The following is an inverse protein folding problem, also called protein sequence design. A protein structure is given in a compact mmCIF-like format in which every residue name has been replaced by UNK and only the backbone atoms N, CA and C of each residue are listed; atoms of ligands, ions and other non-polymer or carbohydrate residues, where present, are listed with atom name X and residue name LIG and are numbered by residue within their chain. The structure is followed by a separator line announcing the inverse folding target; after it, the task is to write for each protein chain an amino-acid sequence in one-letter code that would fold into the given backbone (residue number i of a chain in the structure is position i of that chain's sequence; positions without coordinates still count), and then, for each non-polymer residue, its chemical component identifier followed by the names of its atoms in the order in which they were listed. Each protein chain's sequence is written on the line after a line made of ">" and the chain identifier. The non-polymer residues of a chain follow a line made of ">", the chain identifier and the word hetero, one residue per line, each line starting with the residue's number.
data_IF_744536515322
#
_entry.id   IF_744536515322
#
_cell.length_a   1.000
_cell.length_b   1.000
_cell.length_c   1.000
_cell.angle_alpha   90.00
_cell.angle_beta   90.00
_cell.angle_gamma   90.00
#
_symmetry.space_group_name_H-M   'P 1'
#
loop_
_entity.id
_entity.type
_entity.pdbx_description
1 polymer ?
#
# COMPACT_ATOMS: atom_id res chain seq x y z
N UNK A 1 41.79 22.05 -12.75
CA UNK A 1 41.32 21.47 -11.60
C UNK A 1 40.09 22.16 -11.45
N UNK A 2 39.27 22.95 -11.39
CA UNK A 2 37.52 23.07 -11.18
C UNK A 2 36.39 22.26 -11.66
N UNK A 3 36.57 21.84 -13.11
CA UNK A 3 35.89 20.84 -13.88
C UNK A 3 36.00 19.43 -12.90
N UNK A 4 37.34 18.64 -12.68
CA UNK A 4 37.47 17.66 -11.83
C UNK A 4 36.58 17.76 -10.92
N UNK A 5 36.77 18.69 -9.85
CA UNK A 5 36.17 18.66 -8.86
C UNK A 5 34.24 18.60 -8.67
N UNK A 6 34.05 19.27 -9.75
CA UNK A 6 32.70 19.50 -9.81
C UNK A 6 32.16 18.38 -10.62
N UNK A 7 32.73 17.40 -11.18
CA UNK A 7 32.56 16.43 -11.79
C UNK A 7 32.35 14.98 -10.33
N UNK A 8 33.40 15.47 -9.49
CA UNK A 8 33.30 14.61 -8.29
C UNK A 8 32.39 14.71 -7.30
N UNK A 9 31.59 16.27 -7.02
CA UNK A 9 30.66 16.56 -6.66
C UNK A 9 29.24 15.97 -6.75
N UNK A 10 29.43 16.00 -8.48
CA UNK A 10 27.76 15.54 -9.04
C UNK A 10 27.65 13.80 -8.82
N UNK A 11 29.21 13.06 -8.77
CA UNK A 11 29.11 11.69 -8.60
C UNK A 11 28.38 11.22 -7.10
N UNK A 12 28.45 11.89 -5.96
CA UNK A 12 27.80 11.82 -5.04
C UNK A 12 26.70 12.15 -4.34
N UNK A 13 25.86 12.70 -5.07
CA UNK A 13 24.30 13.38 -5.84
C UNK A 13 23.55 12.61 -5.78
N UNK A 14 23.32 11.52 -5.23
CA UNK A 14 22.43 10.44 -5.54
C UNK A 14 20.30 11.11 -5.15
N UNK A 15 19.99 11.20 -6.38
CA UNK A 15 18.48 11.53 -6.40
C UNK A 15 17.49 10.77 -5.57
N UNK A 16 17.95 9.38 -5.28
CA UNK A 16 17.03 8.37 -4.60
C UNK A 16 16.51 8.92 -3.69
N UNK A 17 16.94 9.89 -2.89
CA UNK A 17 15.57 10.43 -1.77
C UNK A 17 14.58 11.47 -1.96
N UNK A 18 14.70 12.09 -3.95
CA UNK A 18 13.51 12.52 -3.98
C UNK A 18 12.34 11.90 -4.86
N UNK A 19 12.35 10.83 -4.82
CA UNK A 19 11.02 9.79 -5.36
C UNK A 19 11.22 8.93 -4.16
N UNK A 20 9.47 9.40 -3.82
CA UNK A 20 8.80 8.57 -3.16
C UNK A 20 8.77 7.16 -3.56
N UNK A 21 8.82 6.36 -2.53
CA UNK A 21 9.05 4.76 -2.76
C UNK A 21 7.82 4.25 -2.46
N UNK A 22 7.63 3.17 -3.14
CA UNK A 22 6.25 2.73 -3.18
C UNK A 22 5.83 2.02 -1.60
N UNK A 23 4.58 1.84 -1.36
CA UNK A 23 4.23 1.34 -0.06
C UNK A 23 4.59 -0.37 -0.29
N UNK A 24 5.25 -1.08 0.62
CA UNK A 24 5.53 -2.57 0.93
C UNK A 24 4.08 -3.24 1.62
N UNK A 25 3.72 -3.88 0.85
CA UNK A 25 2.62 -4.80 1.30
C UNK A 25 3.19 -6.01 1.53
N UNK A 26 2.60 -6.71 3.03
CA UNK A 26 2.91 -8.26 3.06
C UNK A 26 1.52 -8.59 3.68
N UNK A 27 1.10 -9.56 2.89
CA UNK A 27 -0.49 -10.66 3.46
C UNK A 27 0.21 -11.24 4.55
N UNK A 28 -0.35 -11.21 5.28
CA UNK A 28 -0.88 -12.35 6.60
C UNK A 28 -1.34 -13.20 6.82
N UNK A 29 -2.95 -12.88 6.64
CA UNK A 29 -3.58 -14.02 6.25
C UNK A 29 -4.72 -13.48 5.57
N UNK A 30 -4.83 -14.96 4.43
CA UNK A 30 -6.19 -15.65 3.45
C UNK A 30 -7.36 -15.98 4.23
N UNK A 31 -8.40 -16.21 4.80
CA UNK A 31 -9.07 -17.11 4.87
C UNK A 31 -10.38 -16.67 4.49
N UNK A 32 -11.68 -18.05 3.96
CA UNK A 32 -12.72 -18.48 3.55
C UNK A 32 -13.50 -18.03 4.86
N UNK A 33 -14.98 -16.69 4.82
CA UNK A 33 -15.40 -16.24 5.69
C UNK A 33 -16.57 -17.36 6.35
N UNK A 34 -16.23 -17.22 7.36
CA UNK A 34 -17.76 -18.17 7.99
C UNK A 34 -18.88 -18.13 7.65
N UNK A 35 -19.56 -19.06 7.18
CA UNK A 35 -21.07 -18.98 6.69
C UNK A 35 -21.64 -18.26 6.01
N UNK A 36 -20.39 -17.31 4.85
CA UNK A 36 -20.45 -16.64 4.25
C UNK A 36 -19.45 -17.19 2.76
N UNK A 37 -20.54 -18.05 1.74
CA UNK A 37 -20.25 -18.76 0.34
C UNK A 37 -19.46 -18.19 -0.49
N UNK A 38 -18.25 -18.30 -1.29
CA UNK A 38 -17.26 -17.31 -1.67
C UNK A 38 -17.14 -15.97 -1.21
N UNK A 39 -16.75 -15.80 0.20
CA UNK A 39 -16.25 -14.42 0.40
C UNK A 39 -15.12 -14.95 1.05
N UNK A 40 -14.51 -14.18 1.70
CA UNK A 40 -12.94 -14.18 2.17
C UNK A 40 -12.61 -12.80 2.89
N UNK A 41 -11.92 -13.27 4.09
CA UNK A 41 -11.36 -11.89 4.56
C UNK A 41 -9.80 -12.06 4.76
N UNK A 42 -9.22 -11.05 4.10
CA UNK A 42 -7.56 -10.70 4.15
C UNK A 42 -7.39 -9.68 4.94
N UNK A 43 -5.99 -10.13 5.33
CA UNK A 43 -5.21 -9.44 6.50
C UNK A 43 -4.20 -8.70 5.92
N UNK A 44 -3.46 -7.70 5.76
CA UNK A 44 -2.39 -6.71 4.95
C UNK A 44 -1.31 -6.29 6.09
N UNK A 45 -0.60 -6.46 5.97
CA UNK A 45 0.55 -4.62 6.89
C UNK A 45 0.99 -3.99 5.84
N UNK A 46 0.79 -3.12 5.75
CA UNK A 46 1.44 -2.09 4.63
C UNK A 46 2.37 -0.85 5.35
N UNK A 47 3.38 -0.99 4.82
CA UNK A 47 4.44 -0.22 5.56
C UNK A 47 4.95 0.84 4.52
N UNK A 48 4.99 2.37 4.97
CA UNK A 48 4.95 3.17 4.21
C UNK A 48 6.34 3.88 4.89
N UNK A 49 7.06 3.84 3.84
CA UNK A 49 8.43 4.67 3.64
C UNK A 49 8.43 6.36 3.70
N UNK A 50 9.35 7.27 4.24
CA UNK A 50 9.12 8.56 4.00
C UNK A 50 8.44 9.24 2.80
N UNK A 51 7.51 9.96 2.37
CA UNK A 51 7.33 10.08 1.24
C UNK A 51 5.97 9.47 0.69
N UNK A 52 6.25 8.23 0.86
CA UNK A 52 5.06 7.03 0.28
C UNK A 52 3.82 7.55 0.48
N UNK A 53 2.87 6.97 -0.82
CA UNK A 53 0.78 7.05 -0.22
C UNK A 53 0.73 6.44 -1.25
N UNK A 54 -0.38 5.89 -0.84
CA UNK A 54 -1.37 5.55 -1.73
C UNK A 54 -2.87 6.10 -2.55
N UNK A 55 -2.50 5.85 -3.69
CA UNK A 55 -3.55 6.58 -4.14
C UNK A 55 -5.18 6.22 -3.74
N UNK A 56 -6.05 7.40 -4.17
CA UNK A 56 -7.60 7.03 -3.50
C UNK A 56 -8.19 6.00 -3.97
N UNK A 57 -8.03 4.64 -2.99
CA UNK A 57 -8.83 3.64 -3.27
C UNK A 57 -9.94 3.28 -2.48
N UNK A 58 -10.83 2.15 -2.99
CA UNK A 58 -12.09 1.95 -2.33
C UNK A 58 -12.31 0.53 -1.89
N UNK A 59 -12.75 0.07 -0.80
CA UNK A 59 -12.93 -1.01 -0.21
C UNK A 59 -14.40 -1.71 -0.28
N UNK A 60 -14.51 -2.51 -1.47
CA UNK A 60 -16.17 -3.53 -1.55
C UNK A 60 -16.29 -4.22 -0.53
N UNK A 61 -16.27 -3.98 0.91
CA UNK A 61 -16.15 -5.04 1.62
C UNK A 61 -17.74 -5.32 2.01
N UNK A 62 -17.96 -6.57 2.06
CA UNK A 62 -19.27 -7.22 2.74
C UNK A 62 -19.64 -6.89 4.33
N UNK A 63 -20.69 -6.63 4.22
CA UNK A 63 -21.08 -5.62 5.82
C UNK A 63 -22.06 -7.16 6.40
N UNK A 64 -21.45 -7.68 7.40
CA UNK A 64 -22.32 -8.05 8.28
C UNK A 64 -23.09 -7.72 9.22
N UNK A 65 -24.68 -8.26 8.91
CA UNK A 65 -25.98 -7.66 9.23
C UNK A 65 -27.11 -6.85 8.76
N UNK A 66 -27.00 -7.23 7.35
CA UNK A 66 -28.20 -7.03 6.36
C UNK A 66 -28.95 -8.20 6.72
N UNK A 67 -29.94 -8.16 7.69
CA UNK A 67 -31.00 -8.86 7.78
C UNK A 67 -32.28 -8.69 6.28
N UNK A 68 -32.40 -9.94 6.37
CA UNK A 68 -33.21 -10.49 4.86
C UNK A 68 -34.77 -9.47 4.81
N UNK A 69 -35.15 -8.86 5.83
CA UNK A 69 -36.29 -8.04 6.32
C UNK A 69 -36.04 -6.72 6.36
N UNK A 70 -35.15 -6.04 5.71
CA UNK A 70 -34.51 -5.03 5.71
C UNK A 70 -35.20 -3.84 4.52
N UNK A 71 -35.84 -4.75 3.40
CA UNK A 71 -37.01 -4.23 2.15
C UNK A 71 -37.98 -4.48 2.56
N UNK A 72 -38.78 -3.28 2.66
CA UNK A 72 -39.77 -2.66 3.34
C UNK A 72 -40.50 -1.75 2.68
#
# INVERSE_FOLDING_TARGET
>A
MKIAKLILCLAWFDPTWLIAQDAQVTEILSKDLTNIPGKEGSMLIIGYPPGASDPARRHNAHVAGQSPDTAK
#
